data_IF_274482578496
#
_entry.id   IF_274482578496
#
_cell.length_a   1.000
_cell.length_b   1.000
_cell.length_c   1.000
_cell.angle_alpha   90.00
_cell.angle_beta   90.00
_cell.angle_gamma   90.00
#
_symmetry.space_group_name_H-M   'P 1'
#
loop_
_entity.id
_entity.type
_entity.pdbx_description
1 polymer ?
#
# COMPACT_ATOMS: atom_id res chain seq x y z
N UNK A 1 1.84 -16.73 -3.11
CA UNK A 1 2.29 -17.66 -4.67
C UNK A 1 2.04 -19.12 -5.10
N UNK A 2 0.46 -19.40 -4.54
CA UNK A 2 0.14 -20.45 -5.22
C UNK A 2 -0.71 -19.52 -6.27
N UNK A 3 -1.28 -17.85 -6.04
CA UNK A 3 -2.22 -17.66 -6.62
C UNK A 3 -1.57 -17.63 -8.02
N UNK A 4 -0.04 -16.42 -7.82
CA UNK A 4 0.52 -16.65 -9.18
C UNK A 4 0.55 -17.76 -10.18
N UNK A 5 1.04 -19.19 -9.46
CA UNK A 5 1.33 -20.26 -10.02
C UNK A 5 -0.27 -21.13 -10.67
N UNK A 6 -1.27 -20.88 -9.85
CA UNK A 6 -1.98 -21.11 -10.57
C UNK A 6 -2.46 -20.00 -12.00
N UNK A 7 -2.87 -18.75 -11.92
CA UNK A 7 -2.66 -17.97 -13.09
C UNK A 7 -1.39 -18.45 -14.12
N UNK A 8 -0.72 -19.32 -13.77
CA UNK A 8 0.39 -19.25 -14.70
C UNK A 8 0.69 -20.85 -15.29
N UNK A 9 -0.14 -21.46 -14.36
CA UNK A 9 -1.01 -22.87 -15.35
C UNK A 9 -2.18 -23.21 -15.83
N UNK A 10 -2.43 -21.47 -16.11
CA UNK A 10 -4.13 -21.34 -17.01
C UNK A 10 -5.24 -21.80 -16.36
N UNK A 11 -5.52 -21.84 -15.12
CA UNK A 11 -6.41 -22.41 -14.20
C UNK A 11 -7.43 -21.18 -14.04
N UNK A 12 -7.08 -20.04 -13.98
CA UNK A 12 -7.82 -19.32 -13.77
C UNK A 12 -6.87 -17.42 -14.72
N UNK A 13 -7.75 -16.94 -15.21
CA UNK A 13 -7.39 -15.88 -16.04
C UNK A 13 -6.95 -14.58 -14.99
N UNK A 14 -7.97 -14.17 -13.92
CA UNK A 14 -7.46 -13.47 -13.17
C UNK A 14 -7.36 -13.53 -12.11
N UNK A 15 -6.32 -12.41 -11.19
CA UNK A 15 -6.00 -12.28 -9.70
C UNK A 15 -6.91 -12.63 -9.05
N UNK A 16 -8.46 -11.90 -8.93
CA UNK A 16 -9.51 -12.21 -8.00
C UNK A 16 -10.07 -13.68 -8.10
N UNK A 17 -10.11 -14.11 -9.06
CA UNK A 17 -10.47 -15.25 -9.24
C UNK A 17 -9.64 -16.70 -8.33
N UNK A 18 -8.35 -16.51 -8.77
CA UNK A 18 -6.93 -17.16 -8.71
C UNK A 18 -7.01 -16.73 -6.54
N UNK A 19 -7.43 -15.85 -6.38
CA UNK A 19 -7.44 -15.44 -4.87
C UNK A 19 -8.33 -15.98 -3.68
N UNK A 20 -9.87 -15.35 -5.15
CA UNK A 20 -11.11 -16.28 -4.40
C UNK A 20 -11.03 -17.58 -3.92
N UNK A 21 -10.38 -18.46 -4.89
CA UNK A 21 -9.98 -19.92 -5.51
C UNK A 21 -9.45 -20.40 -4.30
N UNK A 22 -7.88 -20.07 -4.11
CA UNK A 22 -7.23 -19.85 -3.27
C UNK A 22 -7.42 -19.92 -1.16
N UNK A 23 -8.66 -18.84 -1.64
CA UNK A 23 -8.97 -18.50 0.03
C UNK A 23 -10.09 -19.29 0.42
N UNK A 24 -10.96 -19.80 -0.47
CA UNK A 24 -11.80 -21.33 -0.19
C UNK A 24 -11.36 -22.49 -0.05
N UNK A 25 -10.15 -22.98 -0.72
CA UNK A 25 -9.35 -24.05 -0.71
C UNK A 25 -8.72 -24.02 1.00
N UNK A 26 -7.84 -23.10 1.22
CA UNK A 26 -7.13 -22.59 2.12
C UNK A 26 -7.90 -23.12 3.54
N UNK A 27 -9.33 -22.08 3.68
CA UNK A 27 -10.18 -22.20 5.10
C UNK A 27 -10.78 -22.89 5.29
N UNK A 28 -10.29 -23.60 6.47
CA UNK A 28 -12.02 -24.48 6.82
C UNK A 28 -12.23 -23.96 7.37
N UNK A 29 -13.14 -23.45 6.92
CA UNK A 29 -14.81 -23.13 8.06
C UNK A 29 -15.22 -24.17 9.03
N UNK A 30 -15.00 -25.36 8.34
CA UNK A 30 -15.16 -26.32 9.98
C UNK A 30 -14.91 -26.21 10.77
N UNK A 31 -13.71 -25.63 11.35
CA UNK A 31 -12.79 -25.68 12.46
C UNK A 31 -12.46 -23.94 12.50
N UNK A 32 -12.74 -23.24 11.63
CA UNK A 32 -11.96 -22.14 12.41
C UNK A 32 -12.64 -20.87 11.48
N UNK A 33 -13.57 -20.03 11.82
CA UNK A 33 -13.69 -18.67 11.25
C UNK A 33 -13.15 -18.12 10.83
N UNK A 34 -11.48 -18.10 10.81
CA UNK A 34 -10.38 -17.32 10.45
C UNK A 34 -10.02 -17.28 8.91
N UNK A 35 -10.07 -16.29 8.45
CA UNK A 35 -9.70 -16.32 7.00
C UNK A 35 -8.46 -17.12 7.11
N UNK A 36 -8.05 -18.00 6.06
CA UNK A 36 -6.28 -18.34 5.92
C UNK A 36 -5.50 -18.34 4.45
N UNK A 37 -6.51 -17.70 3.63
CA UNK A 37 -5.89 -17.47 2.18
C UNK A 37 -4.73 -15.63 2.11
N UNK A 38 -5.00 -15.12 1.37
CA UNK A 38 -4.12 -14.03 1.30
C UNK A 38 -4.14 -12.99 2.25
N UNK A 39 -3.59 -12.74 3.12
CA UNK A 39 -3.70 -11.96 4.73
C UNK A 39 -3.70 -10.50 4.24
N UNK A 40 -2.54 -10.29 3.37
CA UNK A 40 -2.67 -8.26 3.50
C UNK A 40 -2.93 -8.34 1.91
N UNK A 41 -3.93 -6.35 1.70
CA UNK A 41 -3.94 -5.97 0.32
C UNK A 41 -2.67 -6.29 -0.99
N UNK A 42 -1.30 -6.24 0.36
CA UNK A 42 -0.08 -5.72 -0.89
C UNK A 42 0.61 -6.99 -1.43
N UNK A 43 -0.15 -8.23 -0.79
CA UNK A 43 -0.13 -9.52 -1.61
C UNK A 43 -1.16 -9.64 -2.83
N UNK A 44 -1.85 -9.50 -2.37
CA UNK A 44 -3.00 -9.43 -3.40
C UNK A 44 -3.35 -8.49 -4.81
N UNK A 45 -2.37 -7.15 -4.53
CA UNK A 45 -1.72 -6.27 -5.20
C UNK A 45 -0.86 -7.26 -5.79
N UNK A 46 0.01 -7.81 -5.75
CA UNK A 46 1.30 -8.59 -6.73
C UNK A 46 0.89 -9.39 -6.93
N UNK A 47 -0.17 -10.40 -6.60
CA UNK A 47 -1.07 -10.83 -7.83
C UNK A 47 -1.53 -10.48 -8.76
N UNK A 48 -2.14 -9.41 -8.51
CA UNK A 48 -2.55 -8.65 -10.01
C UNK A 48 -1.49 -8.27 -10.62
N UNK A 49 -0.62 -7.86 -9.95
CA UNK A 49 0.51 -7.52 -10.69
C UNK A 49 1.26 -8.80 -11.59
N UNK A 50 1.12 -9.90 -11.51
CA UNK A 50 1.77 -10.71 -12.10
C UNK A 50 0.93 -11.39 -13.11
N UNK A 51 -0.56 -11.20 -12.53
CA UNK A 51 -1.52 -11.25 -13.59
C UNK A 51 -1.39 -10.36 -14.72
N UNK A 52 -1.16 -9.15 -14.69
CA UNK A 52 -1.11 -7.81 -15.33
C UNK A 52 0.68 -8.42 -16.73
N UNK A 53 1.66 -8.84 -15.62
CA UNK A 53 3.02 -9.76 -16.79
C UNK A 53 2.43 -10.38 -17.43
N UNK A 54 1.29 -11.51 -17.36
CA UNK A 54 1.34 -12.71 -17.58
C UNK A 54 0.46 -12.14 -19.28
N UNK A 55 -0.84 -11.41 -18.58
CA UNK A 55 -1.86 -11.16 -19.52
C UNK A 55 -1.42 -9.78 -20.63
N UNK A 56 -0.59 -9.39 -20.16
CA UNK A 56 -0.44 -7.78 -20.70
C UNK A 56 0.50 -7.62 -21.37
N UNK A 57 2.08 -7.71 -20.42
CA UNK A 57 3.39 -8.06 -20.91
C UNK A 57 4.03 -9.30 -21.60
N UNK A 58 2.75 -10.30 -21.77
CA UNK A 58 3.26 -11.66 -22.24
C UNK A 58 4.60 -12.57 -21.43
N UNK A 59 4.05 -12.19 -20.23
CA UNK A 59 5.55 -13.08 -19.46
C UNK A 59 6.82 -12.16 -19.41
N UNK A 60 6.99 -10.77 -19.91
CA UNK A 60 8.03 -9.75 -20.18
C UNK A 60 7.92 -8.90 -18.65
N UNK A 61 8.84 -8.59 -17.97
CA UNK A 61 8.56 -7.93 -17.27
C UNK A 61 8.01 -6.31 -17.47
N UNK A 62 7.39 -5.29 -16.81
CA UNK A 62 7.07 -3.96 -17.63
C UNK A 62 8.68 -3.10 -18.05
N UNK A 63 9.06 -1.96 -18.14
CA UNK A 63 9.75 -1.29 -18.60
C UNK A 63 9.72 -0.43 -16.78
N UNK A 64 11.05 0.02 -16.59
CA UNK A 64 11.23 -0.06 -15.30
C UNK A 64 11.28 1.66 -15.52
N UNK A 65 10.19 2.14 -14.36
CA UNK A 65 10.21 3.19 -14.25
C UNK A 65 10.87 3.87 -12.57
N UNK A 66 11.15 4.94 -12.57
CA UNK A 66 12.18 5.58 -11.63
C UNK A 66 11.34 6.87 -11.17
N UNK A 67 10.85 7.34 -9.65
CA UNK A 67 9.74 7.92 -9.40
C UNK A 67 10.60 8.73 -7.99
N UNK A 68 10.24 9.80 -8.41
CA UNK A 68 10.32 10.25 -7.07
C UNK A 68 9.00 10.45 -6.39
N UNK A 69 8.56 10.05 -4.93
CA UNK A 69 7.33 10.95 -4.76
C UNK A 69 7.82 12.20 -4.05
N UNK A 70 6.38 13.29 -4.64
CA UNK A 70 6.39 14.64 -3.82
C UNK A 70 5.45 14.19 -2.72
N UNK A 71 4.20 14.11 -2.49
CA UNK A 71 3.48 14.31 -1.28
C UNK A 71 2.90 12.81 -1.17
N UNK A 72 2.24 12.93 -0.05
CA UNK A 72 1.29 11.88 0.26
C UNK A 72 -0.33 12.96 0.88
N UNK A 73 -1.32 12.13 0.40
CA UNK A 73 -2.75 12.48 0.96
C UNK A 73 -3.33 11.49 1.77
N UNK A 74 -3.67 12.22 2.74
CA UNK A 74 -4.54 11.08 3.94
C UNK A 74 -5.70 11.44 3.95
N UNK A 75 -6.58 10.80 3.73
CA UNK A 75 -8.16 11.14 3.48
C UNK A 75 -8.68 10.42 4.79
N UNK A 76 -9.74 11.26 5.11
CA UNK A 76 -10.56 10.97 6.66
C UNK A 76 -9.68 10.67 8.33
N UNK A 77 -8.74 11.66 7.97
CA UNK A 77 -7.54 11.56 9.24
C UNK A 77 -8.53 12.04 10.54
N UNK A 78 -9.52 12.53 10.70
CA UNK A 78 -9.80 13.02 11.86
C UNK A 78 -10.40 11.38 12.88
N UNK A 79 -9.80 11.70 14.36
CA UNK A 79 -9.88 10.34 14.85
C UNK A 79 -8.79 9.82 14.80
N UNK A 80 -7.54 9.59 13.36
CA UNK A 80 -6.58 8.61 13.49
C UNK A 80 -5.25 9.36 14.05
N UNK A 81 -4.67 8.92 15.26
CA UNK A 81 -3.93 8.97 16.35
C UNK A 81 -4.52 10.62 16.75
N UNK A 82 -3.45 11.91 16.70
CA UNK A 82 -3.88 12.88 16.69
C UNK A 82 -5.29 13.92 16.08
N UNK A 83 -5.35 13.26 14.95
CA UNK A 83 -6.51 13.41 14.24
C UNK A 83 -5.93 15.16 12.77
N UNK A 84 -4.75 15.45 13.10
CA UNK A 84 -4.01 16.19 12.51
C UNK A 84 -2.60 15.64 11.58
N UNK A 85 -2.41 14.42 11.64
CA UNK A 85 -1.23 14.02 11.42
C UNK A 85 0.06 14.45 11.54
N UNK A 86 0.17 15.02 12.47
CA UNK A 86 1.21 15.82 13.71
C UNK A 86 1.83 14.77 14.64
N UNK A 87 1.39 13.03 14.48
CA UNK A 87 1.90 12.09 15.32
C UNK A 87 2.26 11.49 13.82
N UNK A 88 2.07 11.65 12.51
CA UNK A 88 2.58 10.55 11.75
C UNK A 88 4.19 10.82 11.33
N UNK A 89 4.90 9.48 11.28
CA UNK A 89 6.38 9.66 10.24
C UNK A 89 5.93 8.23 9.20
N UNK A 90 7.05 9.19 7.89
CA UNK A 90 7.12 8.19 6.83
C UNK A 90 8.41 7.45 6.20
N UNK A 91 8.28 6.39 6.64
CA UNK A 91 9.56 5.49 6.08
C UNK A 91 9.33 4.75 4.74
N UNK A 92 10.26 5.05 3.76
CA UNK A 92 9.96 4.18 2.69
C UNK A 92 11.41 3.39 2.54
N UNK A 93 11.23 2.09 2.27
CA UNK A 93 12.28 1.39 2.21
C UNK A 93 11.94 0.45 0.69
N UNK A 94 13.59 0.16 0.22
CA UNK A 94 13.63 -0.08 -1.19
C UNK A 94 14.86 -1.17 -0.92
N UNK A 95 14.44 -2.45 -1.71
CA UNK A 95 15.70 -3.55 -1.75
C UNK A 95 15.94 -3.98 0.20
N UNK A 96 14.52 -4.36 0.61
CA UNK A 96 14.80 -4.32 2.25
C UNK A 96 15.76 -3.19 2.87
N UNK A 97 16.11 -2.25 2.57
CA UNK A 97 16.66 -1.18 3.11
C UNK A 97 15.65 -0.04 3.02
N UNK A 98 15.82 0.51 4.76
CA UNK A 98 15.32 2.29 4.91
C UNK A 98 15.99 3.11 3.93
N UNK A 99 15.24 3.84 2.78
CA UNK A 99 15.68 4.59 1.93
C UNK A 99 15.34 6.25 1.79
N UNK A 100 14.48 6.45 2.82
CA UNK A 100 14.34 7.50 3.50
C UNK A 100 13.24 7.57 4.31
N UNK A 101 13.56 8.84 5.48
CA UNK A 101 12.41 8.46 6.47
C UNK A 101 12.03 10.61 6.64
N UNK A 102 10.54 10.50 6.82
CA UNK A 102 10.61 11.48 7.44
C UNK A 102 9.50 12.10 8.51
N UNK A 103 9.02 12.86 8.99
CA UNK A 103 8.18 13.18 9.83
C UNK A 103 8.08 15.00 10.07
N UNK A 104 7.26 15.63 10.40
CA UNK A 104 6.99 17.31 10.94
C UNK A 104 8.09 17.62 11.12
N UNK A 105 9.65 17.05 11.64
CA UNK A 105 10.69 18.23 11.80
C UNK A 105 11.40 18.21 10.70
N UNK A 106 11.57 16.93 10.04
CA UNK A 106 12.37 16.49 9.30
C UNK A 106 11.81 15.99 7.77
N UNK A 107 12.50 16.85 6.49
CA UNK A 107 12.67 16.19 5.23
C UNK A 107 10.98 16.40 4.87
N UNK A 108 9.92 16.94 5.33
CA UNK A 108 8.26 17.03 5.44
C UNK A 108 7.71 18.23 5.83
N UNK A 109 7.23 18.28 4.75
CA UNK A 109 5.76 19.71 5.81
C UNK A 109 4.25 18.85 5.34
N UNK A 110 3.53 19.01 6.92
CA UNK A 110 2.53 18.28 6.92
C UNK A 110 1.49 19.37 7.11
N UNK A 111 0.22 19.27 6.27
CA UNK A 111 -0.54 20.36 6.59
C UNK A 111 -2.03 19.68 6.78
N UNK A 112 -2.31 20.19 7.59
CA UNK A 112 -4.02 19.62 8.02
C UNK A 112 -4.82 20.73 6.98
N UNK A 113 -5.70 20.20 6.30
CA UNK A 113 -6.88 20.64 5.77
C UNK A 113 -8.24 20.01 6.47
N UNK A 114 -8.54 21.17 7.64
CA UNK A 114 -9.56 20.39 8.76
C UNK A 114 -10.92 20.29 7.77
N UNK A 115 -11.40 21.49 6.99
CA UNK A 115 -12.40 21.55 6.04
C UNK A 115 -12.23 20.41 5.16
N UNK A 116 -11.67 19.89 4.24
CA UNK A 116 -12.04 18.65 3.38
C UNK A 116 -11.67 17.64 4.47
N UNK A 117 -11.04 17.52 5.47
CA UNK A 117 -11.00 16.20 6.56
C UNK A 117 -9.65 15.34 5.93
N UNK A 118 -8.80 16.57 5.86
CA UNK A 118 -7.56 15.48 5.18
C UNK A 118 -6.03 16.21 5.59
N UNK A 119 -5.40 15.15 5.49
CA UNK A 119 -3.77 15.65 5.52
C UNK A 119 -2.77 15.47 4.65
N UNK A 120 -1.95 16.39 3.88
CA UNK A 120 -1.24 16.81 2.88
C UNK A 120 0.22 16.73 3.58
N UNK A 121 0.99 15.56 3.66
CA UNK A 121 2.47 15.64 4.01
C UNK A 121 3.15 15.29 2.51
N UNK A 122 3.31 17.06 2.20
CA UNK A 122 4.62 17.00 1.31
C UNK A 122 6.40 16.58 1.70
N UNK A 123 6.56 16.18 0.45
CA UNK A 123 7.85 15.49 0.62
C UNK A 123 9.66 16.07 0.06
N UNK A 124 9.89 16.55 0.55
CA UNK A 124 11.45 17.34 0.54
C UNK A 124 12.72 16.12 0.02
N UNK A 125 13.46 16.07 -0.76
CA UNK A 125 14.93 15.45 -1.19
C UNK A 125 14.32 13.95 -1.37
N UNK A 126 12.87 13.43 -1.57
CA UNK A 126 12.68 12.36 -2.00
C UNK A 126 13.20 11.38 -2.78
N UNK A 127 14.43 10.05 -2.87
CA UNK A 127 15.65 9.59 -3.62
C UNK A 127 14.61 9.55 -4.33
N UNK A 128 15.68 8.90 -5.34
CA UNK A 128 15.33 7.72 -6.83
C UNK A 128 14.29 6.53 -6.26
N UNK A 129 13.14 6.15 -6.55
CA UNK A 129 12.86 4.81 -6.19
C UNK A 129 12.47 4.09 -7.59
N UNK A 130 12.59 2.86 -7.27
CA UNK A 130 12.43 1.84 -8.36
C UNK A 130 12.22 0.51 -7.89
N UNK A 131 11.21 -0.26 -9.26
CA UNK A 131 11.10 -1.24 -8.62
C UNK A 131 10.03 -1.67 -7.63
N UNK A 132 10.52 -2.26 -6.50
CA UNK A 132 9.25 -2.83 -5.17
C UNK A 132 9.74 -1.61 -4.21
N UNK A 133 8.80 -1.14 -4.03
CA UNK A 133 8.88 0.07 -2.69
C UNK A 133 7.62 -0.49 -1.84
N UNK A 134 8.08 -0.23 -0.48
CA UNK A 134 7.12 -0.43 0.99
C UNK A 134 7.37 0.99 1.31
N UNK A 135 6.46 1.76 1.88
CA UNK A 135 5.58 2.77 2.47
C UNK A 135 5.08 2.28 3.67
N UNK A 136 5.94 2.80 4.97
CA UNK A 136 5.20 2.32 6.48
C UNK A 136 4.92 3.92 7.11
N UNK A 137 4.06 3.84 7.54
CA UNK A 137 3.34 5.08 8.42
C UNK A 137 3.32 4.75 9.82
N UNK A 138 4.03 5.58 10.57
CA UNK A 138 5.11 4.89 12.15
C UNK A 138 3.74 6.09 12.68
N UNK A 139 3.40 6.14 14.39
CA UNK A 139 2.96 6.96 14.88
C UNK A 139 3.08 6.48 16.09
N UNK A 140 3.24 7.39 17.14
CA UNK A 140 3.42 6.63 18.89
C UNK A 140 2.17 6.98 19.86
N UNK A 141 0.96 7.51 18.87
CA UNK A 141 -0.31 7.59 19.10
C UNK A 141 -1.34 6.73 18.91
N UNK A 142 -1.14 5.65 17.60
CA UNK A 142 -1.93 4.87 17.11
C UNK A 142 -0.96 3.41 17.40
N UNK A 143 -1.94 2.35 17.59
CA UNK A 143 -1.99 0.83 17.56
C UNK A 143 -0.72 0.49 16.49
N UNK A 144 0.09 -0.42 16.93
CA UNK A 144 0.82 -0.81 15.41
C UNK A 144 0.54 -2.55 15.80
N UNK A 145 0.32 -3.36 14.28
CA UNK A 145 0.04 -4.31 13.89
C UNK A 145 0.99 -4.85 13.05
N UNK A 146 0.81 -5.79 11.84
CA UNK A 146 1.96 -6.21 11.31
C UNK A 146 2.67 -5.33 10.77
N UNK A 147 4.08 -5.71 10.56
CA UNK A 147 4.79 -4.75 10.52
C UNK A 147 5.71 -3.99 11.83
N UNK A 148 5.05 -3.97 12.72
CA UNK A 148 5.10 -3.32 13.74
C UNK A 148 4.87 -1.78 13.46
N UNK A 149 4.00 -1.67 12.80
CA UNK A 149 3.87 0.07 12.60
C UNK A 149 2.25 -0.47 12.35
N UNK A 150 1.55 1.52 12.47
CA UNK A 150 0.00 1.19 12.15
C UNK A 150 -0.63 0.82 10.76
N UNK A 151 -0.07 1.37 10.07
CA UNK A 151 -0.01 0.90 8.78
C UNK A 151 0.61 0.76 7.53
N UNK A 152 1.15 0.15 6.58
CA UNK A 152 1.74 0.21 4.85
C UNK A 152 0.76 -0.08 4.03
N UNK A 153 2.29 -0.10 3.30
CA UNK A 153 1.35 -1.09 1.56
C UNK A 153 2.95 -1.12 0.52
N UNK A 154 2.96 -1.65 0.23
CA UNK A 154 3.48 -2.24 -1.37
C UNK A 154 3.32 -1.74 -2.77
N UNK A 155 4.00 -1.06 -3.24
CA UNK A 155 3.76 -1.21 -4.91
C UNK A 155 5.12 -1.34 -5.46
N UNK A 156 4.91 -1.63 -6.99
CA UNK A 156 6.02 -1.46 -7.85
C UNK A 156 6.18 -0.30 -8.95
N UNK A 157 7.04 0.21 -8.95
CA UNK A 157 7.36 1.55 -9.75
C UNK A 157 6.94 1.57 -11.06
N UNK A 158 7.04 0.47 -11.94
CA UNK A 158 6.35 -0.23 -13.12
C UNK A 158 4.80 -0.26 -13.38
N UNK A 159 4.57 -0.25 -12.47
CA UNK A 159 2.79 -0.20 -12.69
C UNK A 159 1.73 1.18 -12.46
N UNK A 160 2.82 1.26 -11.44
CA UNK A 160 2.16 3.52 -11.23
C UNK A 160 2.17 3.76 -12.73
N UNK A 161 0.38 4.56 -12.83
CA UNK A 161 -0.01 5.14 -14.03
C UNK A 161 -0.10 6.81 -13.38
N UNK A 162 -0.20 7.38 -14.62
CA UNK A 162 -0.76 8.98 -14.16
C UNK A 162 0.04 9.50 -13.40
N UNK A 163 1.22 9.46 -12.96
CA UNK A 163 2.35 9.29 -11.69
C UNK A 163 1.39 9.74 -10.42
N UNK A 164 0.09 8.83 -10.18
CA UNK A 164 -0.74 8.60 -8.94
C UNK A 164 -0.56 7.30 -8.45
N UNK A 165 -0.70 6.97 -6.96
CA UNK A 165 -1.76 5.98 -6.53
C UNK A 165 -2.26 6.37 -5.38
N UNK A 166 -3.94 5.78 -5.53
CA UNK A 166 -4.67 5.84 -4.73
C UNK A 166 -4.98 4.49 -4.15
N UNK A 167 -5.08 4.35 -2.91
CA UNK A 167 -5.17 3.15 -2.23
C UNK A 167 -6.80 3.44 -0.90
N UNK A 168 -7.45 2.71 -1.35
CA UNK A 168 -8.16 2.97 -0.17
C UNK A 168 -8.31 2.12 1.00
N UNK A 169 -9.22 2.20 2.22
CA UNK A 169 -8.50 1.53 3.71
C UNK A 169 -8.65 0.03 3.34
N UNK A 170 -9.58 -0.47 2.23
CA UNK A 170 -9.33 -2.33 2.20
C UNK A 170 -8.04 -2.30 1.35
N UNK A 171 -7.73 -1.49 0.80
CA UNK A 171 -6.15 -1.50 -0.20
C UNK A 171 -4.80 -1.56 0.89
N UNK A 172 -5.25 -1.12 2.00
CA UNK A 172 -3.95 -0.95 2.95
C UNK A 172 -3.60 -1.87 4.30
N UNK A 173 -2.76 -2.18 4.27
CA UNK A 173 -2.28 -2.75 5.13
C UNK A 173 -2.35 -2.77 6.05
N UNK A 174 -2.99 -3.42 7.21
CA UNK A 174 -3.67 -3.50 8.48
C UNK A 174 -5.11 -2.74 8.54
N UNK A 175 -5.36 -1.42 7.84
CA UNK A 175 -6.55 -0.71 7.77
C UNK A 175 -7.27 -1.94 7.24
N UNK A 176 -7.05 -2.94 6.36
CA UNK A 176 -8.32 -3.43 5.55
C UNK A 176 -8.81 -4.49 6.85
N UNK A 177 -8.56 -4.71 8.00
CA UNK A 177 -8.72 -5.17 9.07
C UNK A 177 -10.11 -5.07 10.16
N UNK A 178 -11.32 -5.52 10.15
CA UNK A 178 -12.12 -4.81 10.67
C UNK A 178 -12.44 -4.39 11.98
N UNK A 179 -10.98 -5.19 12.65
CA UNK A 179 -10.77 -4.59 14.31
C UNK A 179 -10.28 -3.12 14.06
N UNK A 180 -10.23 -2.70 13.42
CA UNK A 180 -8.87 -1.17 13.39
C UNK A 180 -9.84 -0.53 12.68
N UNK A 181 -11.35 -0.30 12.42
CA UNK A 181 -12.42 0.71 11.55
C UNK A 181 -13.08 1.30 12.72
N UNK A 182 -12.89 1.45 13.84
CA UNK A 182 -12.96 2.61 14.74
C UNK A 182 -11.98 3.58 14.34
N UNK A 183 -11.09 3.19 13.97
CA UNK A 183 -9.61 3.96 14.07
C UNK A 183 -10.07 4.78 12.18
N UNK A 184 -9.75 3.81 11.66
CA UNK A 184 -9.38 3.98 9.92
C UNK A 184 -11.31 3.92 9.28
N UNK A 185 -11.97 4.78 9.20
CA UNK A 185 -13.14 5.19 8.50
C UNK A 185 -13.25 4.62 7.40
N UNK A 186 -14.83 4.58 6.76
CA UNK A 186 -14.98 3.49 5.46
C UNK A 186 -13.80 4.28 4.19
N UNK A 187 -14.27 5.70 4.59
CA UNK A 187 -14.03 6.95 3.15
C UNK A 187 -11.91 7.02 3.84
N UNK A 188 -11.40 6.48 4.89
CA UNK A 188 -10.46 6.70 4.83
C UNK A 188 -9.84 5.98 3.65
N UNK A 189 -8.46 7.00 3.46
CA UNK A 189 -7.67 6.55 2.23
C UNK A 189 -5.93 7.05 1.78
N UNK A 190 -4.96 6.77 1.68
CA UNK A 190 -3.60 7.20 0.70
C UNK A 190 -3.67 7.16 -0.20
N UNK A 191 -2.99 8.65 -1.18
CA UNK A 191 -2.79 8.96 -2.20
C UNK A 191 -1.18 9.50 -2.40
N UNK A 192 -0.63 8.73 -3.26
CA UNK A 192 0.66 9.19 -3.01
C UNK A 192 0.88 9.73 -5.05
N UNK A 193 1.51 11.34 -5.03
CA UNK A 193 2.03 11.48 -6.23
C UNK A 193 3.42 11.70 -6.17
N UNK A 194 3.59 11.32 -7.67
CA UNK A 194 4.97 10.80 -7.98
C UNK A 194 5.67 12.39 -9.08
N UNK A 195 6.71 12.13 -9.54
CA UNK A 195 7.87 12.84 -10.13
C UNK A 195 8.16 11.43 -11.17
N UNK A 196 8.06 11.79 -12.73
CA UNK A 196 8.47 10.33 -13.32
C UNK A 196 10.20 11.10 -13.58
N UNK A 197 11.09 10.37 -13.28
CA UNK A 197 12.36 10.97 -13.63
C UNK A 197 12.89 9.88 -14.83
N UNK A 198 13.29 10.69 -16.32
CA UNK A 198 13.54 10.11 -17.36
C UNK A 198 15.07 10.38 -17.33
N UNK A 199 15.88 9.05 -17.45
CA UNK A 199 17.10 9.30 -17.30
C UNK A 199 17.84 9.27 -18.77
#
# INVERSE_FOLDING_TARGET
MICAYLLASERFTTAEDSLCYFGERRTDKSTSNKYQGVETPSQSRFVGYFAKVKNTYNLHLPPRKILKINKFVIYSIHGVGKGDGSDLEVQIMMKRKTVFFCSASRYCKIVHDAESNRVIINIFNSPLLYDEVKVRFLSSALPRYYDNCPFYFWFHTSFIQENRLYLSRNELDNPHKPKTWKIYRSDFAVEVYFDEVKL
#
